data_IF_463869729372
#
_entry.id   IF_463869729372
#
_cell.length_a   1.000
_cell.length_b   1.000
_cell.length_c   1.000
_cell.angle_alpha   90.00
_cell.angle_beta   90.00
_cell.angle_gamma   90.00
#
_symmetry.space_group_name_H-M   'P 1'
#
loop_
_entity.id
_entity.type
_entity.pdbx_description
1 polymer ?
#
# COMPACT_ATOMS: atom_id res chain seq x y z
N UNK A 1 -8.88 -1.19 9.44
CA UNK A 1 -7.83 -2.93 8.71
C UNK A 1 -9.21 -2.69 6.99
N UNK A 2 -9.78 -2.88 7.22
CA UNK A 2 -10.55 -2.84 6.25
C UNK A 2 -10.49 -1.89 5.65
N UNK A 3 -10.98 -0.87 6.66
CA UNK A 3 -11.06 0.84 5.78
C UNK A 3 -9.62 0.81 5.08
N UNK A 4 -8.04 0.59 5.12
CA UNK A 4 -7.04 0.41 4.75
C UNK A 4 -6.93 -0.43 3.31
N UNK A 5 -7.45 -1.50 3.33
CA UNK A 5 -7.71 -2.17 2.02
C UNK A 5 -8.64 -1.30 0.86
N UNK A 6 -9.98 -0.89 1.49
CA UNK A 6 -10.52 -0.27 0.56
C UNK A 6 -10.16 1.61 0.40
N UNK A 7 -9.61 1.79 1.22
CA UNK A 7 -8.69 3.22 1.04
C UNK A 7 -7.52 2.68 -0.55
N UNK A 8 -6.97 1.82 -0.24
CA UNK A 8 -6.28 1.59 -1.78
C UNK A 8 -6.86 0.75 -3.20
N UNK A 9 -7.90 1.06 -3.30
CA UNK A 9 -8.27 0.50 -3.88
C UNK A 9 -9.04 1.88 -5.01
N UNK A 10 -9.11 1.36 -6.08
CA UNK A 10 -9.82 2.81 -7.21
C UNK A 10 -10.77 3.14 -6.98
N UNK A 11 -11.43 3.99 -7.45
CA UNK A 11 -12.42 4.58 -6.96
C UNK A 11 -14.14 3.66 -8.00
N UNK A 12 -13.25 2.74 -8.94
CA UNK A 12 -14.51 1.72 -9.81
C UNK A 12 -14.43 0.79 -8.82
N UNK A 13 -13.31 0.00 -8.44
CA UNK A 13 -13.35 -1.29 -7.34
C UNK A 13 -14.15 -1.09 -6.65
N UNK A 14 -14.06 0.32 -5.53
CA UNK A 14 -14.72 0.83 -4.70
C UNK A 14 -16.36 0.25 -4.63
N UNK A 15 -16.50 1.11 -5.68
CA UNK A 15 -18.41 1.14 -6.17
C UNK A 15 -18.66 -0.49 -6.50
N UNK A 16 -17.48 -1.26 -7.25
CA UNK A 16 -18.25 -2.73 -7.06
C UNK A 16 -18.05 -3.32 -5.89
N UNK A 17 -17.08 -3.33 -4.86
CA UNK A 17 -17.26 -3.78 -3.84
C UNK A 17 -18.27 -3.27 -2.71
N UNK A 18 -18.72 -2.02 -2.96
CA UNK A 18 -20.03 -2.08 -2.16
C UNK A 18 -21.34 -2.32 -3.06
N UNK A 19 -21.20 -2.34 -4.01
CA UNK A 19 -22.45 -3.01 -4.61
C UNK A 19 -22.52 -4.16 -4.63
N UNK A 20 -21.50 -5.20 -4.32
CA UNK A 20 -21.60 -6.73 -4.10
C UNK A 20 -21.89 -6.81 -2.92
N UNK A 21 -21.42 -5.89 -1.69
CA UNK A 21 -21.50 -6.01 -0.69
C UNK A 21 -22.65 -5.69 0.04
N UNK A 22 -23.40 -4.63 -0.46
CA UNK A 22 -25.20 -3.91 0.05
C UNK A 22 -25.81 -4.41 -0.87
N UNK A 23 -25.66 -4.81 -2.38
CA UNK A 23 -26.62 -5.30 -3.58
C UNK A 23 -27.03 -3.28 -3.86
N UNK A 24 -28.58 -3.62 -3.26
CA UNK A 24 -29.72 -2.74 -3.49
C UNK A 24 -29.39 -1.78 -2.08
N UNK A 25 -28.49 -1.83 -1.27
CA UNK A 25 -28.63 -1.10 0.37
C UNK A 25 -27.32 0.10 0.11
N UNK A 26 -28.29 1.34 0.50
CA UNK A 26 -27.61 2.72 0.60
C UNK A 26 -26.31 2.19 1.70
N UNK A 27 -25.88 1.38 2.31
CA UNK A 27 -24.98 1.27 3.49
C UNK A 27 -23.05 1.39 2.70
N UNK A 28 -22.87 1.87 3.51
CA UNK A 28 -21.84 2.19 3.22
C UNK A 28 -20.62 1.48 3.91
N UNK A 29 -19.00 1.67 3.84
CA UNK A 29 -18.12 1.00 4.94
C UNK A 29 -18.22 1.25 6.12
N UNK A 30 -18.87 2.76 6.39
CA UNK A 30 -19.39 2.83 7.60
C UNK A 30 -20.26 1.51 8.80
N UNK A 31 -21.27 0.73 7.72
CA UNK A 31 -21.57 -0.24 8.61
C UNK A 31 -20.74 -0.96 9.24
N UNK A 32 -19.17 -1.61 9.08
CA UNK A 32 -18.68 -2.37 9.19
C UNK A 32 -18.15 -1.86 11.06
N UNK A 33 -18.39 -0.66 10.97
CA UNK A 33 -17.69 0.34 11.93
C UNK A 33 -18.53 0.18 13.30
N UNK A 34 -19.81 0.34 12.62
CA UNK A 34 -21.29 0.35 13.53
C UNK A 34 -21.63 -0.81 13.93
N UNK A 35 -21.84 -2.22 13.24
CA UNK A 35 -21.75 -3.47 13.59
C UNK A 35 -20.91 -4.17 14.17
N UNK A 36 -21.26 -4.84 15.58
CA UNK A 36 -20.43 -5.59 16.03
C UNK A 36 -20.23 -6.96 15.13
N UNK A 37 -20.92 -7.40 14.60
CA UNK A 37 -21.73 -9.10 14.05
C UNK A 37 -22.01 -8.82 12.35
N UNK A 38 -20.62 -9.07 11.77
CA UNK A 38 -21.00 -8.90 10.31
C UNK A 38 -21.11 -10.10 9.70
N UNK A 39 -22.52 -10.72 8.80
CA UNK A 39 -22.86 -11.80 8.35
C UNK A 39 -21.94 -12.19 7.62
N UNK A 40 -21.34 -13.85 7.66
CA UNK A 40 -20.02 -14.52 7.00
C UNK A 40 -20.43 -14.21 5.21
N UNK A 41 -21.84 -14.30 4.96
CA UNK A 41 -21.84 -14.00 3.58
C UNK A 41 -21.22 -12.54 2.97
N UNK A 42 -21.13 -11.16 3.63
CA UNK A 42 -20.09 -10.19 3.59
C UNK A 42 -18.44 -10.74 3.86
N UNK A 43 -18.67 -11.08 4.97
CA UNK A 43 -16.85 -11.88 5.01
C UNK A 43 -16.42 -12.77 3.88
N UNK A 44 -17.20 -13.21 2.98
CA UNK A 44 -16.94 -14.22 2.18
C UNK A 44 -17.18 -13.72 0.70
N UNK A 45 -17.43 -12.49 0.47
CA UNK A 45 -17.92 -11.53 -0.51
C UNK A 45 -16.30 -10.56 -0.06
N UNK A 46 -16.02 -9.47 1.25
CA UNK A 46 -14.96 -9.28 0.87
C UNK A 46 -13.38 -10.35 0.78
N UNK A 47 -13.66 -11.66 1.26
CA UNK A 47 -12.68 -12.61 1.29
C UNK A 47 -12.24 -12.83 -0.64
N UNK A 48 -13.34 -12.51 -0.81
CA UNK A 48 -13.64 -12.97 -2.41
C UNK A 48 -12.98 -12.02 -3.55
N UNK A 49 -13.55 -10.39 -2.91
CA UNK A 49 -12.69 -9.88 -3.66
C UNK A 49 -11.40 -9.36 -3.50
N UNK A 50 -10.49 -9.17 -2.40
CA UNK A 50 -9.44 -9.07 -1.64
C UNK A 50 -8.94 -10.06 -1.93
N UNK A 51 -9.43 -11.63 -2.24
CA UNK A 51 -7.81 -12.84 -2.32
C UNK A 51 -7.66 -13.37 -0.93
N UNK A 52 -8.31 -12.71 0.43
CA UNK A 52 -7.73 -12.58 1.55
C UNK A 52 -8.34 -14.12 2.23
N UNK A 53 -7.94 -14.57 2.86
CA UNK A 53 -8.55 -15.63 3.68
C UNK A 53 -9.39 -15.05 4.73
N UNK A 54 -10.94 -15.37 4.90
CA UNK A 54 -12.07 -15.28 5.92
C UNK A 54 -11.19 -14.61 7.39
N UNK A 55 -10.12 -15.49 7.97
CA UNK A 55 -9.44 -15.85 9.29
C UNK A 55 -8.47 -13.59 9.12
N UNK A 56 -8.44 -13.68 8.29
CA UNK A 56 -7.79 -12.22 7.91
C UNK A 56 -8.97 -10.78 8.77
N UNK A 57 -9.88 -11.43 8.59
CA UNK A 57 -11.09 -9.99 8.80
C UNK A 57 -11.25 -10.14 10.33
N UNK A 58 -11.15 -11.04 11.32
CA UNK A 58 -10.79 -11.36 12.42
C UNK A 58 -10.64 -10.18 13.66
N UNK A 59 -11.44 -9.62 14.55
CA UNK A 59 -11.10 -9.08 15.46
C UNK A 59 -9.64 -9.94 16.02
N UNK A 60 -8.61 -8.57 16.44
CA UNK A 60 -7.64 -9.71 17.20
C UNK A 60 -7.01 -10.98 16.03
N UNK A 61 -7.24 -10.95 14.60
CA UNK A 61 -5.97 -11.63 13.94
C UNK A 61 -4.78 -11.46 14.15
N UNK A 62 -4.13 -11.77 14.77
CA UNK A 62 -2.22 -12.15 14.43
C UNK A 62 -2.51 -13.23 14.11
N UNK A 63 -2.07 -13.31 12.03
CA UNK A 63 -1.51 -14.70 11.90
C UNK A 63 -0.69 -15.66 12.31
N UNK A 64 -1.22 -16.53 13.52
CA UNK A 64 -0.40 -17.16 13.95
C UNK A 64 0.10 -17.90 12.41
N UNK A 65 1.20 -18.34 11.92
CA UNK A 65 1.99 -19.30 11.38
C UNK A 65 1.60 -20.68 12.11
N UNK A 66 0.40 -21.24 12.29
CA UNK A 66 0.39 -22.54 12.63
C UNK A 66 1.25 -23.69 11.63
N UNK A 67 2.49 -24.04 11.92
CA UNK A 67 2.80 -25.08 11.81
C UNK A 67 1.89 -26.28 11.61
N UNK A 68 1.19 -26.67 10.98
CA UNK A 68 0.42 -27.94 10.96
C UNK A 68 1.08 -29.49 10.77
N UNK A 69 2.22 -29.68 11.95
CA UNK A 69 2.49 -31.13 12.12
C UNK A 69 1.79 -32.17 11.93
N UNK A 70 1.35 -32.79 11.16
CA UNK A 70 0.28 -34.21 11.47
C UNK A 70 0.72 -34.71 9.71
N UNK A 71 0.87 -36.07 9.86
CA UNK A 71 1.27 -37.14 8.96
C UNK A 71 2.57 -37.02 8.42
N UNK A 72 3.76 -36.73 8.25
CA UNK A 72 4.70 -36.61 7.28
C UNK A 72 4.57 -35.66 5.77
N UNK A 73 3.46 -34.54 5.91
CA UNK A 73 3.41 -33.76 4.70
C UNK A 73 3.83 -32.17 5.44
N UNK A 74 4.72 -32.35 5.11
CA UNK A 74 5.51 -30.97 5.43
C UNK A 74 4.45 -30.13 4.31
N UNK A 75 3.13 -29.19 4.65
CA UNK A 75 2.10 -28.81 3.70
C UNK A 75 2.55 -27.14 4.32
N UNK A 76 3.88 -26.50 4.17
CA UNK A 76 4.42 -25.39 4.46
C UNK A 76 4.23 -24.84 3.37
N UNK A 77 2.97 -24.21 2.79
CA UNK A 77 2.66 -23.07 1.59
C UNK A 77 1.13 -22.71 1.35
N UNK A 78 0.24 -23.15 2.12
CA UNK A 78 -1.36 -22.94 1.55
C UNK A 78 -1.44 -21.69 1.59
N UNK A 79 -1.02 -20.86 2.00
CA UNK A 79 -1.13 -19.14 2.24
C UNK A 79 -0.34 -18.42 2.15
N UNK A 80 1.16 -18.60 1.64
CA UNK A 80 2.32 -17.87 1.55
C UNK A 80 1.98 -17.27 0.37
N UNK A 81 2.14 -18.06 -0.91
CA UNK A 81 2.49 -17.32 -2.60
C UNK A 81 1.61 -15.84 -2.86
N UNK A 82 0.09 -16.11 -2.61
CA UNK A 82 -0.40 -14.85 -2.37
C UNK A 82 -0.06 -13.63 -1.79
N UNK A 83 0.06 -13.97 -0.28
CA UNK A 83 0.53 -13.12 0.43
C UNK A 83 1.64 -12.02 0.34
N UNK A 84 3.36 -13.24 0.13
CA UNK A 84 4.17 -12.49 -0.29
C UNK A 84 4.16 -11.85 -1.48
N UNK A 85 3.39 -12.38 -2.51
CA UNK A 85 2.88 -11.93 -3.78
C UNK A 85 2.47 -10.26 -3.80
N UNK A 86 1.60 -10.02 -3.06
CA UNK A 86 1.04 -8.62 -2.42
C UNK A 86 1.94 -7.95 -1.93
N UNK A 87 2.58 -8.53 -1.04
CA UNK A 87 3.81 -7.43 0.12
C UNK A 87 4.96 -7.36 -0.89
N UNK A 88 5.07 -7.93 -2.18
CA UNK A 88 6.09 -7.88 -3.33
C UNK A 88 5.67 -7.00 -3.84
N UNK A 89 4.85 -7.08 -4.44
CA UNK A 89 4.11 -5.66 -5.66
C UNK A 89 3.95 -4.72 -4.77
N UNK A 90 3.46 -4.26 -3.23
CA UNK A 90 3.38 -2.83 -2.72
C UNK A 90 4.87 -2.72 -2.72
N UNK A 91 5.85 -3.70 -1.77
CA UNK A 91 7.46 -3.11 -1.58
C UNK A 91 8.32 -2.49 -3.20
N UNK A 92 7.62 -2.96 -3.96
CA UNK A 92 8.38 -2.73 -5.77
C UNK A 92 7.93 -1.42 -5.64
N UNK A 93 6.33 -0.92 -5.43
CA UNK A 93 5.96 0.18 -5.82
C UNK A 93 6.52 1.28 -4.53
N UNK A 94 6.52 1.00 -3.37
CA UNK A 94 7.59 1.56 -2.72
C UNK A 94 8.72 2.04 -2.84
N UNK A 95 9.09 1.26 -3.87
CA UNK A 95 10.70 1.23 -4.04
C UNK A 95 10.72 1.91 -5.27
N UNK A 96 10.01 2.23 -6.35
CA UNK A 96 9.83 3.25 -7.57
C UNK A 96 9.45 4.53 -7.35
N UNK A 97 8.83 4.76 -6.28
CA UNK A 97 8.32 6.16 -5.44
C UNK A 97 9.21 6.80 -5.18
N UNK A 98 10.13 5.64 -3.79
CA UNK A 98 11.09 6.60 -3.48
C UNK A 98 12.22 6.80 -4.57
N UNK A 99 12.89 5.86 -5.42
CA UNK A 99 13.83 6.05 -6.74
C UNK A 99 13.20 7.61 -7.76
N UNK A 100 11.63 7.72 -7.72
CA UNK A 100 11.45 9.09 -8.48
C UNK A 100 11.77 9.76 -7.55
N UNK A 101 11.24 9.95 -6.68
CA UNK A 101 11.83 11.23 -5.14
C UNK A 101 13.45 11.39 -5.58
N UNK A 102 14.51 10.41 -4.94
CA UNK A 102 15.48 10.47 -5.12
C UNK A 102 16.29 11.45 -6.59
N UNK A 103 15.96 10.63 -7.55
CA UNK A 103 16.12 11.80 -8.81
C UNK A 103 15.52 13.43 -8.81
N UNK A 104 14.50 13.31 -8.58
CA UNK A 104 14.16 15.06 -8.32
C UNK A 104 14.60 15.77 -7.52
N UNK A 105 15.15 15.32 -6.07
CA UNK A 105 16.29 15.85 -5.44
C UNK A 105 17.75 15.80 -5.78
N UNK A 106 18.23 15.03 -6.17
CA UNK A 106 19.33 14.75 -7.43
C UNK A 106 19.16 16.02 -8.47
N UNK A 107 18.55 16.00 -9.21
CA UNK A 107 18.14 17.30 -10.18
C UNK A 107 18.19 18.44 -9.64
N UNK A 108 17.69 18.78 -8.69
CA UNK A 108 17.22 19.92 -7.91
C UNK A 108 18.74 20.11 -7.38
N UNK A 109 19.18 19.51 -6.58
CA UNK A 109 21.03 19.40 -5.65
C UNK A 109 21.73 19.70 -7.47
N UNK A 110 21.60 19.90 -8.47
CA UNK A 110 22.40 19.58 -9.05
C UNK A 110 22.09 21.46 -10.14
N UNK A 111 20.75 21.95 -10.14
CA UNK A 111 20.31 22.89 -10.51
C UNK A 111 20.90 23.78 -9.51
N UNK A 112 20.76 23.73 -8.05
CA UNK A 112 21.38 24.77 -7.46
C UNK A 112 23.01 24.63 -7.13
N UNK A 113 24.19 23.80 -7.49
CA UNK A 113 25.24 23.44 -7.32
C UNK A 113 25.56 24.30 -8.57
N UNK A 114 25.10 24.59 -9.90
CA UNK A 114 25.23 25.43 -10.85
C UNK A 114 25.33 26.59 -10.69
N UNK A 115 23.88 27.14 -9.92
CA UNK A 115 23.49 28.39 -9.42
C UNK A 115 24.84 29.08 -8.48
N UNK A 116 25.02 28.51 -7.20
CA UNK A 116 26.31 28.63 -7.14
C UNK A 116 26.99 28.76 -7.55
N UNK A 117 27.89 27.91 -8.33
CA UNK A 117 28.81 28.08 -9.25
C UNK A 117 28.90 29.66 -10.10
N UNK A 118 27.77 30.16 -10.67
CA UNK A 118 27.14 31.12 -11.03
C UNK A 118 27.33 32.23 -10.45
N UNK A 119 26.92 32.22 -9.54
CA UNK A 119 27.24 33.19 -8.28
C UNK A 119 28.61 33.52 -8.03
N UNK A 120 29.35 31.82 -7.50
CA UNK A 120 30.89 32.72 -7.12
C UNK A 120 31.60 33.39 -7.87
N UNK A 121 31.15 33.06 -9.40
CA UNK A 121 31.92 33.41 -10.58
C UNK A 121 31.58 34.64 -10.69
N UNK A 122 30.46 35.13 -10.43
CA UNK A 122 29.89 36.54 -10.49
C UNK A 122 31.00 37.27 -9.16
N UNK A 123 30.80 37.01 -8.19
CA UNK A 123 31.71 37.30 -6.72
C UNK A 123 33.08 37.67 -7.22
N UNK A 124 33.72 36.51 -7.82
CA UNK A 124 35.44 36.73 -8.42
C UNK A 124 35.64 38.18 -9.26
N UNK A 125 34.51 37.88 -10.28
CA UNK A 125 34.94 38.75 -11.68
C UNK A 125 34.40 40.40 -10.46
N UNK A 126 33.75 40.36 -10.08
CA UNK A 126 33.40 41.48 -9.42
C UNK A 126 34.80 41.86 -8.62
N UNK A 127 35.13 41.11 -7.67
CA UNK A 127 36.46 41.47 -7.12
C UNK A 127 37.96 41.81 -7.45
N UNK A 128 38.02 41.22 -9.15
CA UNK A 128 39.01 41.60 -9.75
C UNK A 128 38.93 42.72 -10.45
N UNK A 129 37.57 43.23 -10.53
CA UNK A 129 37.25 44.85 -11.30
C UNK A 129 37.61 45.93 -10.28
N UNK A 130 37.92 45.64 -8.28
CA UNK A 130 37.72 46.46 -7.83
C UNK A 130 39.59 46.71 -7.36
N UNK A 131 40.48 45.91 -7.90
CA UNK A 131 41.76 45.84 -7.39
C UNK A 131 42.45 46.46 -8.98
#
# INVERSE_FOLDING_TARGET
MIDNLYASLSKEQQQTLIAQLFKKSKQTMSYFHRTKDISLSKLETLADFFGMPLDYFRKDSKFKTNNVTGNNNFVGNVSISTNLMIENQALRKDLDNKESVIKAKDETIDALKRMNNMLQAQIDNNIKREE
#
